data_IF_506134560211
#
_entry.id   IF_506134560211
#
_cell.length_a   1.000
_cell.length_b   1.000
_cell.length_c   1.000
_cell.angle_alpha   90.00
_cell.angle_beta   90.00
_cell.angle_gamma   90.00
#
_symmetry.space_group_name_H-M   'P 1'
#
loop_
_entity.id
_entity.type
_entity.pdbx_description
1 polymer ?
#
# COMPACT_ATOMS: atom_id res chain seq x y z
N UNK A 1 12.71 11.81 25.46
CA UNK A 1 11.66 11.53 25.34
C UNK A 1 11.21 12.07 23.87
N UNK A 2 10.26 12.16 23.18
CA UNK A 2 9.95 12.27 21.60
C UNK A 2 10.34 11.07 20.61
N UNK A 3 9.70 10.31 20.06
CA UNK A 3 9.60 9.27 19.10
C UNK A 3 9.10 10.09 17.82
N UNK A 4 8.37 11.29 18.11
CA UNK A 4 8.01 12.41 17.13
C UNK A 4 6.51 11.72 16.96
N UNK A 5 5.94 10.20 17.51
CA UNK A 5 4.39 10.32 17.86
C UNK A 5 4.02 11.38 19.14
N UNK A 6 2.90 12.31 17.86
CA UNK A 6 2.16 12.94 19.64
C UNK A 6 1.21 11.78 19.94
N UNK A 7 0.39 10.85 19.78
CA UNK A 7 -0.20 9.64 20.04
C UNK A 7 0.42 8.01 19.77
N UNK A 8 -0.05 7.34 20.96
CA UNK A 8 0.40 6.20 20.23
C UNK A 8 -0.53 5.43 19.72
N UNK A 9 -1.79 5.89 19.34
CA UNK A 9 -3.15 5.04 18.95
C UNK A 9 -2.77 5.33 17.39
N UNK A 10 -2.21 5.88 17.19
CA UNK A 10 -1.33 6.58 15.52
C UNK A 10 0.30 6.17 15.41
N UNK A 11 0.77 5.08 15.43
CA UNK A 11 1.94 4.69 15.32
C UNK A 11 1.87 4.05 14.09
N UNK A 12 0.89 3.06 13.87
CA UNK A 12 1.14 2.41 12.38
C UNK A 12 1.28 3.24 11.23
N UNK A 13 2.10 3.25 10.12
CA UNK A 13 1.69 3.76 8.93
C UNK A 13 1.48 2.49 7.82
N UNK A 14 0.97 2.74 6.97
CA UNK A 14 0.99 2.60 5.87
C UNK A 14 1.88 1.77 4.92
N UNK A 15 2.14 1.06 4.73
CA UNK A 15 3.25 0.35 4.01
C UNK A 15 3.75 1.33 2.70
N UNK A 16 2.03 1.78 1.95
CA UNK A 16 1.72 2.73 0.61
C UNK A 16 2.97 4.01 1.06
N UNK A 17 3.61 4.14 2.35
CA UNK A 17 4.31 5.41 2.14
C UNK A 17 5.08 4.83 1.87
N UNK A 18 6.47 4.17 2.49
CA UNK A 18 7.47 3.72 2.38
C UNK A 18 7.71 3.51 1.12
N UNK A 19 6.88 2.51 0.00
CA UNK A 19 6.75 2.44 -1.40
C UNK A 19 6.69 3.43 -2.26
N UNK A 20 5.94 4.47 -1.04
CA UNK A 20 5.95 5.79 -2.55
C UNK A 20 7.01 6.39 -2.15
N UNK A 21 7.57 6.57 -0.75
CA UNK A 21 8.77 7.78 -1.13
C UNK A 21 10.37 6.98 -1.98
N UNK A 22 10.40 5.75 -1.79
CA UNK A 22 11.39 5.24 -2.52
C UNK A 22 11.18 5.05 -3.95
N UNK A 23 10.07 5.38 -4.33
CA UNK A 23 9.51 5.80 -5.87
C UNK A 23 9.79 7.09 -6.47
N UNK A 24 9.62 7.98 -5.31
CA UNK A 24 9.62 9.18 -5.65
C UNK A 24 11.57 9.62 -5.90
N UNK A 25 12.03 8.88 -4.92
CA UNK A 25 13.43 8.76 -4.63
C UNK A 25 14.10 8.00 -5.86
N UNK A 26 13.42 7.09 -6.50
CA UNK A 26 14.08 6.33 -6.70
C UNK A 26 14.83 5.43 -6.76
N UNK A 27 14.33 5.21 -5.78
CA UNK A 27 15.10 3.88 -4.94
C UNK A 27 13.96 2.83 -4.88
N UNK A 28 12.85 2.49 -5.20
CA UNK A 28 11.82 1.71 -5.55
C UNK A 28 12.74 0.25 -6.35
N UNK A 29 12.35 -1.16 -5.34
CA UNK A 29 13.11 -2.18 -5.93
C UNK A 29 12.58 -2.70 -7.39
N UNK A 30 13.16 -2.92 -7.95
CA UNK A 30 13.16 -3.28 -9.44
C UNK A 30 12.36 -4.72 -9.16
N UNK A 31 13.25 -5.86 -8.82
CA UNK A 31 12.85 -6.90 -8.30
C UNK A 31 11.51 -7.19 -7.84
N UNK A 32 11.16 -6.19 -7.09
CA UNK A 32 9.81 -6.22 -6.25
C UNK A 32 8.61 -5.15 -7.24
N UNK A 33 8.86 -4.42 -7.97
CA UNK A 33 8.38 -3.67 -8.85
C UNK A 33 8.97 -3.47 -10.40
N UNK A 34 8.58 -4.54 -11.13
CA UNK A 34 8.90 -4.73 -12.26
C UNK A 34 8.48 -4.09 -13.45
N UNK A 35 9.42 -3.27 -13.96
CA UNK A 35 8.62 -2.53 -14.83
C UNK A 35 8.01 -3.08 -16.02
N UNK A 36 6.67 -2.73 -16.70
CA UNK A 36 5.61 -3.50 -17.93
C UNK A 36 5.73 -2.35 -19.25
N UNK A 37 6.25 -3.52 -20.53
CA UNK A 37 6.41 -2.25 -21.81
C UNK A 37 7.69 -2.21 -22.04
N UNK A 38 8.92 -2.65 -21.61
CA UNK A 38 10.16 -2.19 -22.28
C UNK A 38 10.77 -1.06 -22.70
N UNK A 39 10.45 0.12 -22.41
CA UNK A 39 11.17 1.46 -22.16
C UNK A 39 11.73 1.47 -20.65
N UNK A 40 12.84 1.36 -20.25
CA UNK A 40 13.71 1.66 -19.03
C UNK A 40 13.26 3.03 -18.67
N UNK A 41 12.83 3.02 -17.92
CA UNK A 41 13.33 4.20 -16.55
C UNK A 41 14.16 4.78 -16.48
N UNK A 42 15.24 4.15 -17.23
CA UNK A 42 16.93 3.84 -17.05
C UNK A 42 17.23 5.26 -17.43
N UNK A 43 16.46 6.19 -18.12
CA UNK A 43 16.43 7.99 -17.92
C UNK A 43 16.59 8.83 -16.60
N UNK A 44 16.84 7.98 -15.36
CA UNK A 44 16.84 8.81 -14.07
C UNK A 44 15.46 9.44 -13.98
N UNK A 45 14.63 9.79 -14.19
CA UNK A 45 13.24 10.60 -14.43
C UNK A 45 12.62 9.89 -13.34
N UNK A 46 12.53 10.79 -12.53
CA UNK A 46 11.66 10.50 -10.96
C UNK A 46 10.20 11.29 -11.84
N UNK A 47 9.60 10.09 -11.38
CA UNK A 47 7.78 10.22 -11.77
C UNK A 47 7.21 11.40 -10.94
N UNK A 48 6.51 12.30 -12.20
CA UNK A 48 5.84 13.39 -11.52
C UNK A 48 4.36 12.91 -11.17
N UNK A 49 3.45 12.75 -12.10
CA UNK A 49 2.40 12.00 -11.74
C UNK A 49 2.27 10.20 -11.62
N UNK A 50 1.80 10.30 -10.41
CA UNK A 50 1.67 8.98 -10.02
C UNK A 50 0.81 8.08 -9.86
N UNK A 51 -0.57 6.89 -10.45
CA UNK A 51 -1.43 6.08 -10.17
C UNK A 51 -0.99 5.18 -9.35
N UNK A 52 -2.25 5.16 -8.43
CA UNK A 52 -1.87 3.63 -7.47
C UNK A 52 -3.29 3.31 -7.55
N UNK A 53 -3.28 1.77 -8.02
CA UNK A 53 -4.58 1.07 -7.91
C UNK A 53 -4.09 0.03 -6.84
N UNK A 54 -4.96 -0.17 -5.96
CA UNK A 54 -5.13 -1.35 -4.95
C UNK A 54 -6.19 -2.09 -5.15
N UNK A 55 -5.43 -3.21 -5.67
CA UNK A 55 -6.54 -4.31 -5.95
C UNK A 55 -6.78 -5.24 -4.34
N UNK A 56 -8.21 -5.42 -4.38
CA UNK A 56 -8.32 -5.75 -3.40
C UNK A 56 -8.90 -4.27 -2.61
N UNK A 57 -8.83 -3.48 -3.31
CA UNK A 57 -9.06 -2.06 -1.79
C UNK A 57 -8.77 -1.37 -1.36
N UNK A 58 -8.88 -0.15 -1.35
CA UNK A 58 -7.71 0.95 -0.81
C UNK A 58 -8.74 1.56 0.72
N UNK A 59 -7.49 2.15 1.77
CA UNK A 59 -8.27 2.68 2.78
C UNK A 59 -8.76 3.89 3.26
N UNK A 60 -9.41 4.57 4.11
CA UNK A 60 -9.13 5.98 4.40
C UNK A 60 -7.96 6.67 4.71
N UNK A 61 -7.01 5.53 5.18
CA UNK A 61 -5.12 5.54 5.74
C UNK A 61 -4.37 5.54 5.04
N UNK A 62 -4.66 5.04 3.90
CA UNK A 62 -3.61 5.27 2.89
C UNK A 62 -4.02 6.13 1.93
N UNK A 63 -5.44 6.97 1.92
CA UNK A 63 -5.39 8.15 1.35
C UNK A 63 -4.98 9.24 1.85
N UNK A 64 -5.00 9.22 3.28
CA UNK A 64 -4.52 10.35 4.20
C UNK A 64 -3.25 10.41 3.62
N UNK A 65 -2.39 9.40 3.70
CA UNK A 65 -0.96 8.80 3.13
C UNK A 65 -0.45 9.29 2.17
N UNK A 66 -0.89 9.35 1.12
CA UNK A 66 -1.03 10.02 0.20
C UNK A 66 -1.69 11.28 0.14
N UNK A 67 -2.48 11.76 0.55
CA UNK A 67 -2.40 13.65 1.04
C UNK A 67 -1.33 14.01 1.71
N UNK A 68 -0.57 13.60 2.16
CA UNK A 68 0.39 13.78 3.41
C UNK A 68 1.47 14.10 2.06
N UNK A 69 1.60 12.89 1.27
CA UNK A 69 3.00 12.96 -0.04
C UNK A 69 2.50 13.92 -0.79
N UNK A 70 1.90 14.16 -1.29
CA UNK A 70 1.42 15.30 -2.33
C UNK A 70 1.75 16.51 -1.42
N UNK A 71 1.24 16.76 -0.59
CA UNK A 71 1.67 18.02 0.64
C UNK A 71 3.48 18.27 0.56
N UNK A 72 3.96 17.12 0.93
CA UNK A 72 5.52 17.08 1.14
C UNK A 72 6.31 17.17 0.06
N UNK A 73 5.39 17.05 -1.68
CA UNK A 73 6.45 16.87 -2.22
C UNK A 73 5.47 17.41 -3.56
N UNK A 74 5.82 19.31 -3.35
CA UNK A 74 5.21 19.97 -4.35
C UNK A 74 4.72 19.96 -5.97
N UNK A 75 5.98 18.83 -6.47
CA UNK A 75 6.30 18.48 -7.97
C UNK A 75 5.66 16.87 -8.11
N UNK A 76 5.00 16.67 -7.36
CA UNK A 76 4.63 15.22 -7.24
C UNK A 76 3.45 14.69 -7.21
N UNK A 77 2.42 14.43 -8.32
CA UNK A 77 1.02 14.28 -8.34
C UNK A 77 0.68 12.98 -8.08
N UNK A 78 0.36 12.33 -6.66
CA UNK A 78 -0.23 10.87 -6.21
C UNK A 78 -2.06 10.90 -6.72
N UNK A 79 -2.42 9.96 -7.40
CA UNK A 79 -4.10 9.45 -7.46
C UNK A 79 -3.94 8.16 -6.92
N UNK A 80 -4.69 8.23 -5.70
CA UNK A 80 -4.85 6.30 -5.32
C UNK A 80 -6.52 6.57 -5.28
N UNK A 81 -6.36 4.66 -6.22
CA UNK A 81 -7.73 4.21 -6.36
C UNK A 81 -7.64 3.21 -6.10
N UNK A 82 -8.82 2.23 -5.89
CA UNK A 82 -8.53 1.00 -5.63
C UNK A 82 -10.39 -0.13 -6.07
N UNK A 83 -10.44 -1.03 -5.95
CA UNK A 83 -11.46 -1.54 -6.38
C UNK A 83 -12.48 -1.35 -5.31
N UNK A 84 -12.49 -1.29 -4.00
CA UNK A 84 -13.85 -1.01 -2.85
C UNK A 84 -12.69 0.02 -2.76
N UNK A 85 -13.15 1.10 -1.89
CA UNK A 85 -12.51 1.83 -0.41
C UNK A 85 -12.94 0.98 1.10
N UNK A 86 -12.19 0.62 1.78
CA UNK A 86 -12.60 -0.34 2.79
C UNK A 86 -12.66 0.25 3.89
N UNK A 87 -13.51 -0.11 5.04
CA UNK A 87 -12.87 -0.33 6.37
C UNK A 87 -12.75 -1.66 6.73
N UNK A 88 -12.92 -1.33 8.17
CA UNK A 88 -12.61 -3.23 8.21
C UNK A 88 -13.98 -4.03 8.43
N UNK A 89 -14.61 -3.68 8.69
CA UNK A 89 -16.02 -4.31 8.44
C UNK A 89 -15.97 -5.00 6.74
N UNK A 90 -16.43 -3.88 6.34
CA UNK A 90 -16.17 -4.08 4.68
C UNK A 90 -15.13 -5.31 4.20
N UNK A 91 -13.98 -4.79 4.89
CA UNK A 91 -12.81 -5.83 4.18
C UNK A 91 -13.27 -7.44 5.15
N UNK A 92 -13.59 -7.54 6.36
CA UNK A 92 -13.61 -8.55 6.86
C UNK A 92 -14.60 -9.37 5.90
N UNK A 93 -15.71 -8.76 5.53
CA UNK A 93 -17.04 -9.65 4.93
C UNK A 93 -16.74 -9.95 3.57
N UNK A 94 -15.99 -8.83 3.02
CA UNK A 94 -15.41 -9.30 1.48
C UNK A 94 -13.85 -10.43 1.67
N UNK A 95 -13.34 -10.66 2.27
CA UNK A 95 -12.56 -11.98 2.93
C UNK A 95 -13.59 -12.80 3.73
N UNK A 96 -14.62 -12.67 4.40
CA UNK A 96 -15.10 -13.87 4.17
C UNK A 96 -15.80 -14.61 3.18
N UNK A 97 -16.46 -13.41 2.01
CA UNK A 97 -16.79 -13.50 0.68
C UNK A 97 -16.26 -14.67 0.31
N UNK A 98 -15.09 -14.20 -0.05
CA UNK A 98 -14.02 -14.55 -1.37
C UNK A 98 -13.54 -16.15 -0.73
N UNK A 99 -13.46 -16.51 0.69
CA UNK A 99 -12.98 -18.01 1.23
C UNK A 99 -14.25 -18.98 1.10
N UNK A 100 -15.38 -17.78 0.97
CA UNK A 100 -16.54 -19.56 1.14
C UNK A 100 -15.98 -20.42 -0.40
N UNK A 101 -15.96 -21.71 -0.13
CA UNK A 101 -15.69 -22.64 -0.93
C UNK A 101 -14.31 -22.88 -1.27
N UNK A 102 -13.59 -22.17 -0.29
CA UNK A 102 -11.98 -22.80 -0.75
C UNK A 102 -11.26 -23.62 0.13
N UNK A 103 -10.98 -24.64 -0.61
CA UNK A 103 -10.48 -26.16 0.42
C UNK A 103 -9.68 -25.76 1.07
N UNK A 104 -9.91 -25.49 2.36
CA UNK A 104 -9.09 -25.53 3.93
C UNK A 104 -8.56 -26.67 3.95
N UNK A 105 -7.30 -26.73 3.76
CA UNK A 105 -6.07 -27.24 4.15
C UNK A 105 -5.81 -27.80 5.31
N UNK A 106 -6.65 -28.40 6.65
CA UNK A 106 -6.35 -28.51 8.08
C UNK A 106 -5.11 -28.92 8.19
N UNK A 107 -3.98 -27.52 8.93
CA UNK A 107 -3.05 -28.42 9.30
C UNK A 107 -3.09 -29.31 10.42
N UNK A 108 -2.98 -30.73 10.33
CA UNK A 108 -3.82 -31.56 11.60
C UNK A 108 -2.55 -31.42 12.56
N UNK A 109 -1.67 -30.52 12.37
CA UNK A 109 -0.47 -30.50 13.01
C UNK A 109 -0.20 -30.02 14.52
N UNK A 110 -0.83 -28.37 14.07
CA UNK A 110 -0.34 -28.12 15.98
C UNK A 110 -1.37 -28.39 16.81
N UNK A 111 -0.43 -29.70 17.31
CA UNK A 111 -0.70 -30.45 18.59
C UNK A 111 -0.50 -28.75 19.89
N UNK A 112 -1.27 -28.49 20.21
CA UNK A 112 -1.16 -27.91 21.69
C UNK A 112 -0.22 -28.73 22.35
N UNK A 113 1.02 -27.88 23.04
CA UNK A 113 1.89 -27.66 24.12
C UNK A 113 1.15 -27.16 24.89
#
# INVERSE_FOLDING_TARGET
GLSGVENIYTQHTPLLKDTLEDLIKGKLRENLFPICGGEDLSSGRRPQDIIVFIVGGATYEESLCVRQINQANPGVRVVLGGTHIHNSASFLEEVKSTMQGVHRTHTRHIRNL
#
